data_IF_566952887800
#
_entry.id   IF_566952887800
#
_cell.length_a   1.000
_cell.length_b   1.000
_cell.length_c   1.000
_cell.angle_alpha   90.00
_cell.angle_beta   90.00
_cell.angle_gamma   90.00
#
_symmetry.space_group_name_H-M   'P 1'
#
loop_
_entity.id
_entity.type
_entity.pdbx_description
1 polymer ?
#
# COMPACT_ATOMS: atom_id res chain seq x y z
N UNK A 1 -10.00 1.90 54.37
CA UNK A 1 -8.87 2.54 53.67
C UNK A 1 -9.80 2.04 52.25
N UNK A 2 -9.69 3.11 51.68
CA UNK A 2 -10.07 3.50 50.51
C UNK A 2 -10.02 3.06 49.17
N UNK A 3 -10.81 2.54 48.22
CA UNK A 3 -11.08 1.71 47.13
C UNK A 3 -11.43 3.13 46.27
N UNK A 4 -11.40 3.69 46.80
CA UNK A 4 -11.08 5.15 45.40
C UNK A 4 -9.86 6.00 45.13
N UNK A 5 -8.42 5.14 45.44
CA UNK A 5 -7.45 5.39 45.33
C UNK A 5 -7.03 4.82 43.85
N UNK A 6 -7.29 4.14 43.87
CA UNK A 6 -7.57 3.33 42.47
C UNK A 6 -7.94 3.32 41.27
N UNK A 7 -9.04 4.24 41.50
CA UNK A 7 -9.68 4.79 40.34
C UNK A 7 -9.08 6.40 39.66
N UNK A 8 -8.11 6.82 40.58
CA UNK A 8 -7.84 7.83 40.38
C UNK A 8 -6.43 8.26 39.41
N UNK A 9 -5.58 6.73 39.07
CA UNK A 9 -4.58 7.19 38.47
C UNK A 9 -4.37 6.06 37.16
N UNK A 10 -5.56 6.25 36.77
CA UNK A 10 -5.66 5.74 34.72
C UNK A 10 -4.95 7.40 34.10
N UNK A 11 -3.82 7.52 34.24
CA UNK A 11 -3.25 8.12 33.56
C UNK A 11 -3.13 7.45 32.10
N UNK A 12 -3.71 7.59 30.78
CA UNK A 12 -3.99 6.99 29.58
C UNK A 12 -2.81 6.46 29.15
N UNK A 13 -2.58 5.52 29.22
CA UNK A 13 -1.09 4.65 29.24
C UNK A 13 -1.94 4.36 27.66
N UNK A 14 -1.43 4.95 26.80
CA UNK A 14 -1.44 5.31 25.49
C UNK A 14 -1.13 4.14 24.84
N UNK A 15 -1.68 2.82 24.38
CA UNK A 15 -1.40 1.33 24.30
C UNK A 15 -1.03 1.15 22.62
N UNK A 16 0.43 1.42 22.68
CA UNK A 16 0.71 1.92 21.22
C UNK A 16 0.17 1.22 19.97
N UNK A 17 -0.11 -0.29 20.58
CA UNK A 17 -0.99 -0.43 19.23
C UNK A 17 -2.02 -0.30 18.91
N UNK A 18 -3.46 0.53 19.59
CA UNK A 18 -4.47 0.68 19.55
C UNK A 18 -4.10 2.23 18.75
N UNK A 19 -3.61 2.79 19.49
CA UNK A 19 -2.93 4.26 19.11
C UNK A 19 -2.55 4.91 17.72
N UNK A 20 -1.55 3.31 17.38
CA UNK A 20 -0.81 3.58 16.07
C UNK A 20 -1.74 2.72 14.79
N UNK A 21 -3.41 2.28 15.32
CA UNK A 21 -4.15 2.35 14.06
C UNK A 21 -5.25 3.15 14.13
N UNK A 22 -5.36 3.93 15.39
CA UNK A 22 -6.15 5.04 15.36
C UNK A 22 -5.86 6.07 14.84
N UNK A 23 -4.53 6.67 14.58
CA UNK A 23 -3.95 7.60 13.88
C UNK A 23 -3.87 7.39 12.88
N UNK A 24 -3.43 5.86 11.95
CA UNK A 24 -3.99 5.51 10.95
C UNK A 24 -5.22 5.25 10.20
N UNK A 25 -6.00 4.95 11.17
CA UNK A 25 -7.86 4.84 10.62
C UNK A 25 -8.01 6.63 10.44
N UNK A 26 -7.76 7.24 10.94
CA UNK A 26 -7.87 9.18 11.38
C UNK A 26 -7.71 9.86 9.61
N UNK A 27 -6.52 9.08 9.68
CA UNK A 27 -5.69 10.36 8.38
C UNK A 27 -6.34 9.04 7.13
N UNK A 28 -6.92 7.69 7.16
CA UNK A 28 -7.78 7.50 6.41
C UNK A 28 -9.04 7.98 6.18
N UNK A 29 -9.97 8.55 7.22
CA UNK A 29 -11.12 8.65 7.28
C UNK A 29 -11.31 10.20 6.59
N UNK A 30 -10.14 10.85 6.83
CA UNK A 30 -9.96 12.64 6.97
C UNK A 30 -9.60 12.42 5.31
N UNK A 31 -9.05 11.84 4.87
CA UNK A 31 -8.68 11.46 3.15
C UNK A 31 -9.42 11.47 2.00
N UNK A 32 -10.09 10.46 2.90
CA UNK A 32 -11.68 9.86 2.01
C UNK A 32 -12.51 10.77 1.79
N UNK A 33 -12.67 11.37 3.38
CA UNK A 33 -13.59 12.54 3.23
C UNK A 33 -13.24 13.99 2.04
N UNK A 34 -12.12 14.49 2.10
CA UNK A 34 -11.77 15.12 1.67
C UNK A 34 -10.98 15.15 -0.06
N UNK A 35 -10.33 14.07 -0.50
CA UNK A 35 -10.21 14.01 -2.08
C UNK A 35 -10.79 12.88 -2.73
N UNK A 36 -11.86 11.91 -1.52
CA UNK A 36 -12.85 11.39 -2.48
C UNK A 36 -13.94 11.12 -1.58
N UNK A 37 -14.68 12.51 -1.71
CA UNK A 37 -15.69 12.69 -1.00
C UNK A 37 -16.65 11.65 -0.37
N UNK A 38 -15.65 11.20 0.44
CA UNK A 38 -16.22 9.17 1.19
C UNK A 38 -16.78 8.78 0.55
N UNK A 39 -16.16 8.15 -1.12
CA UNK A 39 -16.42 6.91 -1.60
C UNK A 39 -16.01 6.31 -1.43
N UNK A 40 -14.69 6.08 -0.93
CA UNK A 40 -14.09 4.76 -0.76
C UNK A 40 -14.65 3.79 0.70
N UNK A 41 -14.63 2.22 0.17
CA UNK A 41 -15.25 1.63 1.24
C UNK A 41 -14.49 1.32 1.93
N UNK A 42 -14.92 1.03 3.55
CA UNK A 42 -13.57 0.68 4.65
C UNK A 42 -12.85 -0.94 4.06
N UNK A 43 -11.22 -0.80 4.19
CA UNK A 43 -10.53 -1.53 4.24
C UNK A 43 -9.71 -1.75 5.63
N UNK A 44 -9.01 -2.91 5.43
CA UNK A 44 -7.66 -3.44 6.65
C UNK A 44 -6.70 -2.25 6.30
N UNK A 45 -6.17 -1.95 7.42
CA UNK A 45 -4.73 -1.18 7.11
C UNK A 45 -3.45 -1.82 7.91
N UNK A 46 -2.64 -2.30 7.60
CA UNK A 46 -1.68 -2.84 8.10
C UNK A 46 -0.52 -2.55 7.84
N UNK A 47 0.39 -3.04 8.84
CA UNK A 47 1.94 -2.89 9.23
C UNK A 47 2.85 -3.55 8.55
N UNK A 48 3.39 -3.21 7.09
CA UNK A 48 4.14 -4.61 6.51
C UNK A 48 5.55 -4.18 6.15
N UNK A 49 6.47 -5.08 6.65
CA UNK A 49 7.85 -4.64 6.47
C UNK A 49 8.46 -5.73 5.25
N UNK A 50 7.98 -4.88 4.18
CA UNK A 50 8.56 -5.17 2.31
C UNK A 50 9.12 -5.03 1.65
N UNK A 51 10.18 -5.77 1.61
CA UNK A 51 11.70 -4.68 0.92
C UNK A 51 11.36 -3.93 -0.59
N UNK A 52 11.72 -3.02 -0.68
CA UNK A 52 11.41 -1.78 -1.74
C UNK A 52 10.15 -1.19 -2.39
N UNK A 53 9.39 -1.07 -0.74
CA UNK A 53 8.02 -0.31 -0.75
C UNK A 53 7.52 0.45 -0.16
N UNK A 54 6.80 1.59 -0.03
CA UNK A 54 6.45 2.38 0.41
C UNK A 54 5.15 1.84 1.22
N UNK A 55 4.44 1.66 0.51
CA UNK A 55 3.08 0.74 0.75
C UNK A 55 2.61 -0.41 0.04
N UNK A 56 1.28 -0.97 -0.15
CA UNK A 56 0.51 -1.49 -1.56
C UNK A 56 -1.10 -1.59 -0.57
N UNK A 57 -1.70 -1.61 -1.90
CA UNK A 57 -2.98 -2.53 -2.04
C UNK A 57 -2.95 -3.33 -2.44
N UNK A 58 -4.44 -4.24 -1.77
CA UNK A 58 -4.60 -5.40 -2.27
C UNK A 58 -5.55 -5.64 -2.21
N UNK A 59 -6.81 -5.90 -3.71
CA UNK A 59 -8.26 -6.10 -2.81
C UNK A 59 -8.88 -7.01 -3.01
N UNK A 60 -9.83 -7.10 -1.84
CA UNK A 60 -10.75 -7.94 -1.64
C UNK A 60 -10.04 -9.13 -0.38
N UNK A 61 -8.87 -8.47 -0.18
CA UNK A 61 -7.34 -9.81 0.45
C UNK A 61 -8.21 -10.49 1.61
N UNK A 62 -9.08 -9.93 2.46
CA UNK A 62 -9.54 -10.35 3.62
C UNK A 62 -11.08 -10.79 3.75
N UNK A 63 -11.45 -11.63 4.65
CA UNK A 63 -12.74 -12.03 4.46
C UNK A 63 -13.51 -12.23 6.00
N UNK A 64 -14.31 -11.85 6.53
CA UNK A 64 -14.93 -11.69 7.68
C UNK A 64 -15.43 -13.15 8.31
N UNK A 65 -14.88 -13.88 8.87
CA UNK A 65 -15.37 -14.97 9.28
C UNK A 65 -16.47 -15.38 9.81
N UNK A 66 -17.53 -14.48 9.85
CA UNK A 66 -18.63 -14.59 10.31
C UNK A 66 -19.55 -14.36 8.85
N UNK A 67 -19.36 -13.46 8.63
CA UNK A 67 -20.04 -12.15 7.82
C UNK A 67 -20.18 -12.81 5.93
N UNK A 68 -18.93 -13.24 5.81
CA UNK A 68 -18.11 -13.80 4.62
C UNK A 68 -17.82 -12.46 3.57
N UNK A 69 -18.16 -11.60 4.09
CA UNK A 69 -17.94 -10.14 3.33
C UNK A 69 -16.24 -9.87 3.32
N UNK A 70 -15.56 -9.76 1.88
CA UNK A 70 -14.56 -9.62 1.16
C UNK A 70 -14.32 -7.88 1.85
N UNK A 71 -12.91 -7.51 1.96
CA UNK A 71 -12.35 -6.09 2.16
C UNK A 71 -11.01 -5.84 1.87
N UNK A 72 -10.59 -4.94 1.23
CA UNK A 72 -9.78 -4.66 0.74
C UNK A 72 -8.24 -4.67 1.69
N UNK A 73 -6.97 -4.44 1.68
CA UNK A 73 -5.72 -4.15 2.25
C UNK A 73 -5.19 -3.07 2.17
N UNK A 74 -5.13 -1.79 2.84
CA UNK A 74 -3.81 -0.74 2.21
C UNK A 74 -2.63 -1.58 3.51
N UNK A 75 -1.73 -1.94 3.13
CA UNK A 75 -0.35 -1.89 4.05
C UNK A 75 0.78 -0.63 3.77
N UNK A 76 1.21 -0.24 5.06
CA UNK A 76 1.86 0.63 5.11
C UNK A 76 3.06 0.04 6.02
N UNK A 77 4.44 0.94 5.06
CA UNK A 77 5.37 0.37 5.56
C UNK A 77 6.12 0.83 6.32
N UNK A 78 5.83 0.40 7.72
CA UNK A 78 7.04 1.13 9.47
C UNK A 78 8.12 1.54 9.38
N UNK A 79 9.09 0.81 8.30
CA UNK A 79 10.28 1.04 7.85
C UNK A 79 11.08 1.92 7.48
N UNK A 80 9.89 3.16 6.98
CA UNK A 80 10.36 4.16 6.20
C UNK A 80 10.00 5.62 7.29
N UNK A 81 9.06 5.18 8.54
CA UNK A 81 8.36 6.05 9.07
C UNK A 81 9.28 7.34 9.65
N UNK A 82 10.63 6.79 10.22
CA UNK A 82 11.81 7.60 10.62
C UNK A 82 12.50 8.12 9.62
N UNK A 83 12.00 8.01 8.57
CA UNK A 83 13.26 8.25 7.88
C UNK A 83 12.75 9.24 6.17
N UNK A 84 11.27 9.64 6.56
CA UNK A 84 10.28 10.04 5.70
C UNK A 84 9.39 11.30 6.52
N UNK A 85 8.96 12.20 5.88
CA UNK A 85 8.40 13.39 6.76
C UNK A 85 6.58 12.56 7.04
N UNK A 86 6.13 12.77 7.58
CA UNK A 86 4.78 12.79 7.92
C UNK A 86 3.88 13.06 6.45
N UNK A 87 4.01 14.51 6.13
CA UNK A 87 3.36 14.52 4.91
C UNK A 87 3.88 13.22 3.36
N UNK A 88 5.14 13.06 3.54
CA UNK A 88 5.42 12.17 2.56
C UNK A 88 4.88 11.00 2.75
N UNK A 89 4.86 10.23 4.12
CA UNK A 89 4.44 9.05 4.79
C UNK A 89 2.88 9.07 4.18
N UNK A 90 2.17 10.11 4.26
CA UNK A 90 0.44 9.88 4.14
C UNK A 90 0.18 10.25 2.63
N UNK A 91 1.59 10.54 1.72
CA UNK A 91 1.34 11.06 0.73
C UNK A 91 0.95 9.17 -0.18
N UNK A 92 1.48 8.29 0.55
CA UNK A 92 1.79 6.95 0.47
C UNK A 92 0.63 6.08 0.40
N UNK A 93 -0.07 6.84 1.31
CA UNK A 93 -1.46 6.09 2.17
C UNK A 93 -2.19 6.45 0.89
N UNK A 94 -2.45 7.95 0.38
CA UNK A 94 -3.44 8.83 -0.69
C UNK A 94 -2.96 7.95 -1.97
N UNK A 95 -1.99 6.91 -2.40
CA UNK A 95 -1.51 6.80 -3.58
C UNK A 95 -2.08 5.53 -3.48
N UNK A 96 -1.93 4.29 -2.38
CA UNK A 96 -2.84 3.69 -2.02
C UNK A 96 -4.34 3.40 -2.07
N UNK A 97 -4.74 4.30 -2.05
CA UNK A 97 -6.09 5.08 -1.59
C UNK A 97 -7.15 4.96 -3.41
N UNK A 98 -5.88 5.85 -4.18
CA UNK A 98 -6.28 6.50 -5.47
C UNK A 98 -5.83 4.55 -6.00
N UNK A 99 -5.71 3.41 -5.69
CA UNK A 99 -5.52 2.14 -6.19
C UNK A 99 -6.88 1.51 -5.72
N UNK A 100 -7.15 1.66 -4.67
CA UNK A 100 -8.44 1.48 -4.14
C UNK A 100 -9.61 1.96 -4.48
N UNK A 101 -9.47 3.58 -4.92
CA UNK A 101 -10.66 4.04 -6.12
C UNK A 101 -10.78 3.28 -6.88
N UNK A 102 -9.61 2.99 -8.08
CA UNK A 102 -9.58 2.55 -9.26
C UNK A 102 -10.41 0.80 -9.32
N UNK A 103 -9.90 0.54 -8.05
CA UNK A 103 -10.25 -1.17 -8.51
C UNK A 103 -12.36 -1.17 -8.36
N UNK A 104 -12.34 -0.48 -7.55
CA UNK A 104 -14.20 -0.17 -7.13
C UNK A 104 -14.53 0.73 -7.99
N UNK A 105 -14.25 1.66 -8.65
CA UNK A 105 -15.04 3.07 -9.21
C UNK A 105 -14.50 3.30 -10.45
N UNK A 106 -13.08 2.68 -11.25
CA UNK A 106 -12.39 2.59 -11.90
C UNK A 106 -12.46 1.28 -13.61
N UNK A 107 -10.91 1.62 -14.20
CA UNK A 107 -10.97 -0.09 -15.04
C UNK A 107 -9.11 -0.16 -14.80
N UNK A 108 -8.82 -0.38 -13.77
CA UNK A 108 -7.81 -1.13 -13.64
C UNK A 108 -7.15 -1.61 -15.04
N UNK A 109 -6.02 -1.23 -15.46
CA UNK A 109 -5.47 -2.22 -16.45
C UNK A 109 -4.68 -3.51 -16.26
N UNK A 110 -3.62 -3.90 -16.94
CA UNK A 110 -2.89 -5.03 -16.76
C UNK A 110 -2.38 -4.96 -15.00
N UNK A 111 -2.28 -6.01 -14.82
CA UNK A 111 -1.87 -5.88 -13.36
C UNK A 111 -0.25 -5.16 -13.05
N UNK A 112 -0.21 -4.55 -12.71
CA UNK A 112 1.14 -4.09 -11.75
C UNK A 112 1.22 -2.11 -12.87
N UNK A 113 0.70 -2.13 -13.86
CA UNK A 113 0.47 -1.19 -15.05
C UNK A 113 -0.43 -0.03 -14.37
N UNK A 114 0.08 1.21 -13.95
CA UNK A 114 -0.30 2.51 -13.82
C UNK A 114 -0.82 3.13 -14.79
N UNK A 115 -2.24 3.13 -15.50
CA UNK A 115 -2.63 3.65 -16.43
C UNK A 115 -3.24 5.04 -16.45
N UNK A 116 -3.60 5.76 -17.43
CA UNK A 116 -3.64 7.20 -17.81
C UNK A 116 -4.65 7.61 -16.61
N UNK A 117 -5.90 6.43 -16.42
CA UNK A 117 -7.28 7.06 -15.53
C UNK A 117 -6.53 6.81 -14.06
N UNK A 118 -5.44 6.26 -13.46
CA UNK A 118 -5.27 5.97 -12.25
C UNK A 118 -4.00 7.34 -11.88
N UNK A 119 -3.10 7.49 -13.44
CA UNK A 119 -2.67 9.08 -13.25
C UNK A 119 -3.45 10.14 -12.94
N UNK A 120 -4.40 10.17 -14.07
CA UNK A 120 -5.84 11.21 -13.78
C UNK A 120 -6.24 11.12 -12.36
N UNK A 121 -6.46 10.50 -11.52
CA UNK A 121 -7.17 10.36 -10.27
C UNK A 121 -6.03 10.93 -9.18
N UNK A 122 -4.87 10.23 -9.37
CA UNK A 122 -3.77 11.47 -8.76
C UNK A 122 -3.72 12.42 -8.61
N UNK A 123 -3.22 13.22 -10.03
CA UNK A 123 -3.01 14.84 -10.44
C UNK A 123 -4.69 15.26 -9.66
N UNK A 124 -5.79 14.63 -9.68
CA UNK A 124 -7.01 15.30 -8.98
C UNK A 124 -7.05 15.27 -7.84
N UNK A 125 -6.30 14.21 -7.06
CA UNK A 125 -5.73 14.38 -5.81
C UNK A 125 -4.97 14.99 -5.32
N UNK A 126 -3.89 15.75 -5.91
CA UNK A 126 -2.59 16.68 -5.65
C UNK A 126 -1.45 16.23 -6.18
N UNK A 127 -1.73 14.37 -6.23
CA UNK A 127 -0.06 13.92 -6.46
C UNK A 127 0.17 13.43 -8.04
N UNK A 128 1.33 14.38 -8.00
CA UNK A 128 1.62 14.18 -9.60
C UNK A 128 2.46 12.74 -9.57
N UNK A 129 1.63 11.68 -10.72
CA UNK A 129 2.63 10.76 -11.04
C UNK A 129 4.07 11.22 -11.90
N UNK A 130 5.10 10.62 -11.61
CA UNK A 130 6.17 10.34 -11.87
C UNK A 130 7.17 8.98 -11.58
N UNK A 131 7.82 8.08 -13.06
CA UNK A 131 8.29 7.10 -12.80
C UNK A 131 10.19 7.62 -12.19
N UNK A 132 10.52 8.72 -11.76
CA UNK A 132 11.37 9.41 -11.36
C UNK A 132 10.88 9.55 -10.06
N UNK A 133 9.83 10.00 -9.70
CA UNK A 133 9.62 10.26 -8.53
C UNK A 133 9.78 11.85 -8.46
N UNK A 134 10.17 12.13 -9.92
CA UNK A 134 10.38 14.08 -10.05
C UNK A 134 9.76 14.73 -11.24
N UNK A 135 9.77 15.87 -11.55
CA UNK A 135 9.37 16.47 -12.66
C UNK A 135 10.42 15.79 -13.55
N UNK A 136 9.39 15.94 -14.70
CA UNK A 136 9.79 15.46 -16.06
C UNK A 136 9.53 13.80 -16.63
N UNK A 137 9.46 13.29 -15.15
CA UNK A 137 9.05 11.91 -15.36
C UNK A 137 7.76 11.43 -16.05
N UNK A 138 7.78 9.92 -16.64
CA UNK A 138 6.43 9.94 -17.04
C UNK A 138 5.63 9.60 -16.08
N UNK A 139 3.96 9.89 -16.65
CA UNK A 139 2.96 10.07 -15.58
C UNK A 139 2.52 8.39 -15.51
N UNK A 140 2.81 7.42 -16.58
CA UNK A 140 1.97 6.08 -16.69
C UNK A 140 3.18 4.96 -16.70
N UNK A 141 3.00 4.27 -16.30
CA UNK A 141 3.99 2.30 -16.64
C UNK A 141 3.89 1.56 -15.26
N UNK A 142 5.13 0.76 -15.71
CA UNK A 142 4.96 -0.61 -14.67
C UNK A 142 5.20 0.20 -13.43
N UNK A 143 5.93 1.05 -13.15
CA UNK A 143 6.93 1.43 -11.49
C UNK A 143 6.68 2.90 -12.10
N UNK A 144 5.70 3.33 -10.92
CA UNK A 144 5.19 4.41 -10.55
C UNK A 144 5.26 4.96 -9.09
N UNK A 145 5.71 6.21 -9.14
CA UNK A 145 5.46 6.66 -8.14
C UNK A 145 5.24 8.05 -7.77
N UNK A 146 5.40 8.93 -7.13
CA UNK A 146 4.77 10.36 -7.22
C UNK A 146 5.52 11.26 -6.33
N UNK A 147 5.38 12.53 -6.87
CA UNK A 147 5.34 13.82 -6.15
C UNK A 147 4.70 14.81 -5.08
N UNK A 148 4.50 15.74 -4.57
CA UNK A 148 3.67 16.18 -4.42
C UNK A 148 3.29 17.28 -5.12
N UNK A 149 1.92 17.85 -5.37
CA UNK A 149 1.62 18.84 -6.20
C UNK A 149 1.98 20.50 -5.06
N UNK A 150 2.94 21.03 -5.13
CA UNK A 150 2.67 22.35 -3.60
C UNK A 150 1.69 23.24 -3.93
N UNK A 151 0.55 23.44 -3.40
CA UNK A 151 -0.75 24.15 -2.88
C UNK A 151 -1.72 23.35 -3.40
N UNK A 152 -1.21 22.16 -4.14
CA UNK A 152 -2.32 21.00 -4.66
C UNK A 152 -3.35 20.59 -3.33
N UNK A 153 -4.55 19.98 -3.66
CA UNK A 153 -5.54 19.46 -2.42
C UNK A 153 -5.15 18.42 -2.00
N UNK A 154 -4.49 17.47 -1.62
CA UNK A 154 -3.55 16.39 -0.89
C UNK A 154 -2.42 17.50 -0.19
N UNK A 155 -1.74 18.13 -0.61
CA UNK A 155 -0.92 19.29 0.08
C UNK A 155 -1.38 20.15 1.05
N UNK A 156 -2.67 20.74 1.33
CA UNK A 156 -3.80 21.42 1.95
C UNK A 156 -3.97 20.58 2.52
N UNK A 157 -4.86 19.42 1.96
CA UNK A 157 -5.52 18.97 2.95
C UNK A 157 -4.94 17.86 4.16
N UNK A 158 -3.36 17.64 3.45
CA UNK A 158 -2.67 16.77 4.76
C UNK A 158 -2.11 17.94 5.81
N UNK A 159 -1.74 19.34 5.39
CA UNK A 159 -1.43 20.17 6.46
C UNK A 159 -2.43 20.87 7.17
N UNK A 160 -4.11 20.90 6.72
CA UNK A 160 -4.83 21.05 7.55
C UNK A 160 -5.12 19.46 8.87
N UNK A 161 -4.75 18.45 8.54
CA UNK A 161 -4.61 17.45 9.25
C UNK A 161 -3.77 17.37 10.08
N UNK A 162 -2.37 17.70 9.96
CA UNK A 162 -1.14 17.90 10.55
C UNK A 162 -1.35 19.51 11.69
N UNK A 163 -2.60 20.34 11.70
CA UNK A 163 -2.20 21.26 12.46
C UNK A 163 -3.29 20.93 13.46
N UNK A 164 -4.23 19.74 13.67
CA UNK A 164 -4.85 19.31 14.22
C UNK A 164 -4.93 17.92 15.44
N UNK A 165 -3.51 18.33 15.53
CA UNK A 165 -2.34 17.71 15.99
C UNK A 165 -2.52 16.19 15.94
N UNK A 166 -2.44 16.19 14.78
CA UNK A 166 -2.36 14.39 14.34
C UNK A 166 -0.80 14.31 14.24
N UNK A 167 -0.73 12.78 14.52
CA UNK A 167 0.92 12.58 14.97
C UNK A 167 0.93 11.07 14.18
N UNK A 168 1.91 10.94 13.97
CA UNK A 168 2.28 9.09 13.51
C UNK A 168 3.03 8.79 14.60
N UNK A 169 2.54 8.21 15.95
CA UNK A 169 3.35 8.75 17.17
C UNK A 169 4.73 7.56 17.44
N UNK A 170 4.62 6.09 16.79
CA UNK A 170 5.45 4.86 16.77
C UNK A 170 6.09 4.75 15.25
N UNK A 171 7.72 4.54 15.24
CA UNK A 171 8.57 4.31 14.30
C UNK A 171 9.43 3.65 14.48
N UNK A 172 9.98 2.92 13.51
CA UNK A 172 11.10 1.70 13.27
C UNK A 172 12.25 2.78 13.69
N UNK A 173 13.14 1.96 14.78
CA UNK A 173 14.73 2.62 15.24
C UNK A 173 15.36 1.90 14.41
N UNK A 174 15.34 1.20 13.76
CA UNK A 174 16.00 0.39 12.45
C UNK A 174 16.03 0.52 11.17
N UNK A 175 16.13 2.13 10.76
CA UNK A 175 15.78 2.37 9.35
C UNK A 175 16.66 1.15 8.26
N UNK A 176 16.06 1.44 7.18
CA UNK A 176 17.15 0.12 5.87
C UNK A 176 17.82 1.94 5.47
N UNK A 177 19.42 0.68 5.48
CA UNK A 177 20.32 1.22 5.27
C UNK A 177 19.97 1.65 3.52
N UNK A 178 19.92 3.11 3.77
CA UNK A 178 19.94 3.80 2.27
C UNK A 178 21.03 3.75 1.15
N UNK A 179 21.31 3.20 0.52
CA UNK A 179 21.97 3.18 -0.67
C UNK A 179 22.00 4.91 -1.49
N UNK A 180 22.88 5.61 -1.88
CA UNK A 180 23.44 7.41 -2.41
C UNK A 180 21.81 7.96 -2.72
N UNK A 181 22.26 9.07 -2.55
CA UNK A 181 21.21 9.79 -3.02
C UNK A 181 20.49 9.39 -4.84
N UNK A 182 19.63 9.41 -5.11
CA UNK A 182 19.32 9.44 -7.02
C UNK A 182 19.01 7.94 -7.10
N UNK A 183 19.31 6.81 -6.29
CA UNK A 183 18.55 6.13 -6.50
C UNK A 183 17.12 5.69 -6.60
N UNK A 184 17.16 5.45 -7.86
CA UNK A 184 15.72 5.07 -8.33
C UNK A 184 15.71 3.57 -7.61
N UNK A 185 13.90 3.91 -6.50
CA UNK A 185 13.54 2.76 -6.24
C UNK A 185 12.63 2.12 -7.42
N UNK A 186 13.62 0.97 -8.14
CA UNK A 186 12.28 0.27 -8.87
C UNK A 186 11.11 -0.61 -8.05
N UNK A 187 10.19 -0.40 -8.12
CA UNK A 187 8.59 -1.40 -7.96
C UNK A 187 9.19 -2.86 -8.35
N UNK A 188 10.01 -3.62 -8.13
CA UNK A 188 9.16 -4.71 -8.12
C UNK A 188 9.13 -4.93 -6.96
N UNK A 189 7.83 -4.59 -6.52
CA UNK A 189 6.83 -5.31 -5.53
C UNK A 189 6.22 -6.65 -6.52
N UNK A 190 6.76 -7.46 -6.38
CA UNK A 190 5.92 -8.71 -6.73
C UNK A 190 5.11 -8.91 -5.47
N UNK A 191 4.25 -8.09 -5.60
CA UNK A 191 3.11 -8.48 -4.55
C UNK A 191 2.79 -9.39 -4.93
N UNK A 192 2.30 -10.29 -3.90
CA UNK A 192 2.28 -11.72 -3.22
C UNK A 192 2.13 -12.82 -4.52
N UNK A 193 2.83 -13.46 -5.02
CA UNK A 193 2.82 -14.60 -5.77
C UNK A 193 1.65 -15.36 -5.03
N UNK A 194 0.16 -15.27 -5.90
CA UNK A 194 -0.98 -16.10 -5.48
C UNK A 194 -0.30 -17.65 -6.08
N UNK A 195 -0.08 -18.28 -5.59
CA UNK A 195 -0.04 -20.13 -5.71
C UNK A 195 -1.36 -20.23 -5.66
N UNK A 196 -2.03 -20.01 -6.83
CA UNK A 196 -2.73 -21.16 -7.02
C UNK A 196 -3.50 -20.81 -8.81
N UNK A 197 -3.51 -21.21 -9.56
CA UNK A 197 -4.01 -22.84 -10.31
C UNK A 197 -2.69 -22.98 -11.07
N UNK A 198 -1.69 -24.08 -11.15
CA UNK A 198 -1.27 -25.38 -12.39
C UNK A 198 -1.83 -25.85 -12.65
N UNK A 199 -2.74 -25.71 -12.91
CA UNK A 199 -3.62 -26.97 -13.87
C UNK A 199 -3.29 -26.75 -15.66
N UNK A 200 -1.93 -27.30 -15.46
CA UNK A 200 -1.16 -27.39 -17.13
C UNK A 200 -1.02 -28.47 -17.18
N UNK A 201 -1.86 -29.94 -16.98
CA UNK A 201 -0.94 -31.16 -18.15
C UNK A 201 -0.06 -31.73 -17.44
N UNK A 202 -0.15 -32.67 -16.61
CA UNK A 202 0.67 -34.37 -16.87
C UNK A 202 0.84 -34.89 -17.92
N UNK A 203 1.83 -34.67 -18.93
CA UNK A 203 2.18 -35.78 -20.14
C UNK A 203 2.98 -36.54 -19.33
N UNK A 204 2.61 -37.73 -19.26
CA UNK A 204 2.71 -39.02 -19.23
C UNK A 204 4.09 -39.68 -20.52
N UNK A 205 5.14 -39.28 -20.20
CA UNK A 205 6.01 -39.87 -21.08
C UNK A 205 5.64 -41.32 -20.78
N UNK A 206 4.77 -42.22 -21.39
CA UNK A 206 4.89 -43.83 -21.78
C UNK A 206 6.27 -44.16 -23.04
N UNK A 207 7.36 -44.58 -22.29
CA UNK A 207 7.80 -44.86 -22.49
C UNK A 207 7.51 -46.45 -23.68
N UNK A 208 7.51 -45.84 -24.88
CA UNK A 208 7.09 -47.14 -25.43
C UNK A 208 8.23 -48.23 -26.22
N UNK A 209 8.79 -49.23 -25.29
CA UNK A 209 10.00 -50.54 -26.09
C UNK A 209 10.05 -50.42 -27.52
N UNK A 210 11.28 -50.40 -27.83
CA UNK A 210 12.11 -51.13 -28.34
C UNK A 210 12.05 -51.79 -29.55
N UNK A 211 12.34 -50.97 -30.77
CA UNK A 211 12.42 -52.30 -32.26
C UNK A 211 13.92 -52.62 -32.31
N UNK A 212 13.76 -53.91 -32.58
CA UNK A 212 14.91 -54.76 -32.78
C UNK A 212 15.58 -54.67 -33.98
N UNK A 213 17.51 -54.34 -33.34
CA UNK A 213 17.98 -53.99 -34.77
C UNK A 213 18.99 -55.50 -34.88
N UNK A 214 18.26 -55.70 -36.04
CA UNK A 214 18.88 -56.73 -36.78
C UNK A 214 20.97 -56.77 -36.98
N UNK A 215 21.29 -58.31 -36.93
CA UNK A 215 22.63 -58.42 -36.38
C UNK A 215 22.58 -58.65 -38.41
N UNK A 216 23.64 -58.06 -38.72
CA UNK A 216 24.66 -58.55 -40.06
C UNK A 216 26.17 -58.77 -40.18
N UNK A 217 26.83 -59.79 -40.27
CA UNK A 217 27.95 -60.53 -39.93
C UNK A 217 27.90 -60.84 -39.01
#
# INVERSE_FOLDING_TARGET
>A
MCIAQYIYVRLTVNLPTPETYDELQRAYDFFNEKLFSNELPPCLITLQREKRTYGYCSFKRFVGRESGYTVDEIAMNPVYFSIRTIKATLSTLVHEMVHQWQFHFGEPGRRGYHNKQWAARMERVGLMPSDTGEPGGRKVGQSMTHYIIAGGPFDMACDELLTGHFRLSWMDRFPPYQPKPGAVLSPTGKGYIDDEEDDSEHEQEVEEGRDPVELDV
#
